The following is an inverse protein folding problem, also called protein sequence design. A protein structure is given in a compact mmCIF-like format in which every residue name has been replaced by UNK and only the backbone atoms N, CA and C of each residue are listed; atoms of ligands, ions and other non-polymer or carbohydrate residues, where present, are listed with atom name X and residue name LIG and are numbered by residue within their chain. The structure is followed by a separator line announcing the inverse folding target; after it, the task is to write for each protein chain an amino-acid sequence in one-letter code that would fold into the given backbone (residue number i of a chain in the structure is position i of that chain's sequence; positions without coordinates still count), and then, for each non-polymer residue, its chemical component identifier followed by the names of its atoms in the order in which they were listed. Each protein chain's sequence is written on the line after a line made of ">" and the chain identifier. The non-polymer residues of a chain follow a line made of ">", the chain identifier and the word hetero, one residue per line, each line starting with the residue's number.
data_IF_590511410696
#
_entry.id   IF_590511410696
#
_cell.length_a   1.000
_cell.length_b   1.000
_cell.length_c   1.000
_cell.angle_alpha   90.00
_cell.angle_beta   90.00
_cell.angle_gamma   90.00
#
_symmetry.space_group_name_H-M   'P 1'
#
loop_
_entity.id
_entity.type
_entity.pdbx_description
1 polymer ?
#
# COMPACT_ATOMS: atom_id res chain seq x y z
N UNK A 1 8.71 -5.14 10.13
CA UNK A 1 8.89 -4.97 11.43
C UNK A 1 8.84 -5.22 13.14
N UNK A 2 9.51 -5.74 13.95
CA UNK A 2 8.23 -5.93 14.94
C UNK A 2 7.27 -5.13 15.05
N UNK A 3 5.50 -5.43 15.33
CA UNK A 3 4.75 -4.98 15.89
C UNK A 3 5.03 -4.36 16.79
N UNK A 4 5.19 -2.67 16.82
CA UNK A 4 4.97 -1.82 18.11
C UNK A 4 3.83 -2.22 18.51
N UNK A 5 4.18 -2.48 19.60
CA UNK A 5 2.78 -2.66 20.98
C UNK A 5 2.46 -1.30 20.96
N UNK A 6 3.31 -0.08 21.43
CA UNK A 6 2.80 1.15 22.04
C UNK A 6 3.45 1.98 20.70
N UNK A 7 2.77 3.12 20.31
CA UNK A 7 3.00 4.04 19.33
C UNK A 7 4.55 5.21 19.91
N UNK A 8 4.12 5.36 21.10
CA UNK A 8 4.95 5.88 22.06
C UNK A 8 5.66 5.64 23.25
N UNK A 9 6.75 5.75 24.03
CA UNK A 9 7.00 5.65 25.33
C UNK A 9 7.74 7.47 26.02
N UNK A 10 7.03 7.11 27.16
CA UNK A 10 7.53 8.65 27.61
C UNK A 10 8.58 7.89 28.55
N UNK A 11 9.87 8.46 28.37
CA UNK A 11 11.38 8.51 28.98
C UNK A 11 11.37 9.60 30.41
N UNK A 12 11.57 9.63 31.87
CA UNK A 12 11.41 10.62 32.49
C UNK A 12 12.26 9.87 33.77
N UNK A 13 12.40 11.33 34.87
CA UNK A 13 12.23 10.90 35.82
C UNK A 13 11.42 11.18 36.41
N UNK A 14 11.19 10.61 38.09
CA UNK A 14 9.87 10.41 38.71
C UNK A 14 9.70 11.89 39.11
N UNK A 15 10.62 12.87 39.36
CA UNK A 15 10.28 14.45 40.06
C UNK A 15 9.25 14.76 38.80
N UNK A 16 9.91 14.62 37.54
CA UNK A 16 8.77 15.10 36.94
C UNK A 16 7.48 14.74 36.12
N UNK A 17 6.68 13.55 36.67
CA UNK A 17 5.93 13.08 36.41
C UNK A 17 4.78 13.90 36.63
N UNK A 18 4.64 15.14 37.38
CA UNK A 18 3.21 15.48 37.33
C UNK A 18 2.98 16.36 36.08
N UNK A 19 4.20 16.85 35.00
CA UNK A 19 4.61 17.34 33.74
C UNK A 19 4.30 16.85 32.76
N UNK A 20 4.75 15.46 32.81
CA UNK A 20 4.92 14.31 31.52
C UNK A 20 3.42 13.49 32.02
N UNK A 21 2.83 13.46 32.64
CA UNK A 21 1.24 13.19 32.94
C UNK A 21 0.60 13.68 32.16
N UNK A 22 0.44 15.32 31.97
CA UNK A 22 -0.45 15.72 31.39
C UNK A 22 0.17 15.66 30.09
N UNK A 23 1.19 15.57 29.35
CA UNK A 23 1.08 15.00 28.14
C UNK A 23 0.59 13.74 27.71
N UNK A 24 0.69 12.72 28.39
CA UNK A 24 0.60 11.21 28.87
C UNK A 24 -1.03 10.81 28.20
N UNK A 25 -1.73 11.61 29.31
CA UNK A 25 -3.05 11.81 29.30
C UNK A 25 -3.91 12.45 27.93
N UNK A 26 -3.15 13.53 27.52
CA UNK A 26 -3.96 14.20 26.27
C UNK A 26 -3.41 13.60 25.13
N UNK A 27 -2.59 12.51 24.74
CA UNK A 27 -1.97 11.85 24.13
C UNK A 27 -2.60 10.71 24.18
N UNK A 28 -3.10 10.14 25.11
CA UNK A 28 -4.73 8.67 25.12
C UNK A 28 -5.65 9.26 24.36
N UNK A 29 -6.20 10.60 24.85
CA UNK A 29 -7.40 11.02 24.35
C UNK A 29 -7.72 11.45 23.08
N UNK A 30 -6.72 11.95 22.24
CA UNK A 30 -5.94 11.42 21.37
C UNK A 30 -5.92 10.51 20.63
N UNK A 31 -5.67 9.27 21.40
CA UNK A 31 -5.94 7.78 20.85
C UNK A 31 -4.11 7.40 20.77
N UNK A 32 -3.71 7.87 20.92
CA UNK A 32 -1.95 7.26 20.69
C UNK A 32 -1.80 6.31 22.00
N UNK A 33 -1.31 5.12 21.60
CA UNK A 33 -1.05 3.97 22.15
C UNK A 33 0.15 4.50 22.98
N UNK A 34 0.07 4.72 24.41
CA UNK A 34 1.52 4.68 25.38
C UNK A 34 2.07 4.28 25.79
N UNK A 35 2.85 3.68 26.14
CA UNK A 35 2.95 2.65 27.12
C UNK A 35 3.75 3.79 28.26
N UNK A 36 3.23 3.48 29.70
CA UNK A 36 3.35 4.13 30.70
C UNK A 36 3.45 2.74 31.51
N UNK A 37 4.57 3.24 32.41
CA UNK A 37 5.09 2.42 33.59
C UNK A 37 3.93 1.55 34.74
N UNK A 38 3.02 2.35 34.89
CA UNK A 38 2.25 2.08 36.04
C UNK A 38 1.08 1.46 35.32
N UNK A 39 0.72 1.57 34.13
CA UNK A 39 -0.76 1.40 33.81
C UNK A 39 -0.08 -0.18 33.50
N UNK A 40 0.83 -0.41 33.11
CA UNK A 40 1.71 -1.77 33.19
C UNK A 40 1.59 -2.88 34.95
N UNK A 41 1.23 -2.49 35.87
CA UNK A 41 1.72 -2.65 37.05
C UNK A 41 1.38 -4.12 37.08
N UNK A 42 0.37 -4.78 36.50
CA UNK A 42 0.15 -6.21 36.49
C UNK A 42 0.70 -6.83 36.14
N UNK A 43 1.39 -6.66 34.65
CA UNK A 43 2.05 -7.07 33.66
C UNK A 43 3.77 -7.36 34.00
N UNK A 44 3.91 -6.26 34.74
CA UNK A 44 5.25 -6.02 35.40
C UNK A 44 5.76 -7.11 36.16
N UNK A 45 4.57 -7.13 37.14
CA UNK A 45 4.47 -7.86 38.40
C UNK A 45 5.59 -9.36 38.30
N UNK A 46 6.71 -9.04 38.52
CA UNK A 46 7.83 -9.96 38.73
C UNK A 46 8.56 -11.11 37.72
N UNK A 47 8.63 -9.52 36.94
CA UNK A 47 9.44 -9.21 35.91
C UNK A 47 11.09 -8.89 35.90
N UNK A 48 11.83 -9.18 35.70
CA UNK A 48 13.29 -8.46 35.15
C UNK A 48 12.78 -6.92 34.66
N UNK A 49 13.04 -6.35 35.35
CA UNK A 49 12.52 -4.76 35.04
C UNK A 49 13.94 -4.42 34.18
N UNK A 50 15.07 -4.73 34.47
CA UNK A 50 16.28 -4.09 33.70
C UNK A 50 15.93 -4.72 31.91
N UNK A 51 15.99 -6.12 31.92
CA UNK A 51 14.96 -7.02 30.56
C UNK A 51 14.53 -5.83 29.79
N UNK A 52 13.35 -6.10 30.53
CA UNK A 52 12.21 -5.94 30.31
C UNK A 52 11.91 -4.04 29.76
N UNK A 53 12.99 -3.59 30.33
CA UNK A 53 12.47 -1.75 30.00
C UNK A 53 13.74 -1.91 28.27
N UNK A 54 14.69 -2.40 28.81
CA UNK A 54 15.33 -3.00 27.35
C UNK A 54 14.85 -3.19 26.37
N UNK A 55 14.22 -4.39 26.54
CA UNK A 55 13.16 -4.68 25.11
C UNK A 55 12.00 -3.92 24.97
N UNK A 56 11.30 -2.88 26.09
CA UNK A 56 10.38 -2.02 25.59
C UNK A 56 10.75 -0.82 24.75
N UNK A 57 11.93 -0.39 25.04
CA UNK A 57 12.33 0.95 24.63
C UNK A 57 13.36 0.58 23.72
N UNK A 58 13.76 -0.62 23.08
CA UNK A 58 14.80 -1.27 22.94
C UNK A 58 14.20 -1.48 21.16
N UNK A 59 12.75 -2.11 20.79
CA UNK A 59 11.67 -2.80 20.48
C UNK A 59 10.25 -2.79 20.11
N UNK A 60 9.66 -2.69 21.05
CA UNK A 60 8.24 -2.72 21.84
C UNK A 60 7.73 -1.35 21.11
N UNK A 61 8.34 -0.12 21.33
CA UNK A 61 7.56 1.31 21.21
C UNK A 61 8.68 1.81 19.60
N UNK A 62 7.45 2.71 18.81
CA UNK A 62 7.32 2.99 17.58
C UNK A 62 8.26 4.40 18.51
N UNK A 63 8.30 5.51 18.64
CA UNK A 63 8.90 6.62 19.35
C UNK A 63 9.59 6.40 21.05
N UNK A 64 10.34 6.82 20.88
CA UNK A 64 10.59 7.07 22.53
C UNK A 64 10.42 8.83 23.09
N UNK A 65 10.37 9.76 23.65
CA UNK A 65 9.86 10.93 24.21
C UNK A 65 10.75 11.25 25.14
N UNK A 66 11.72 11.49 25.33
CA UNK A 66 12.66 11.72 26.47
C UNK A 66 12.23 13.29 26.76
N UNK A 67 11.48 13.32 27.93
CA UNK A 67 11.64 14.16 28.89
C UNK A 67 12.72 14.94 29.52
N UNK A 68 13.29 15.60 28.87
CA UNK A 68 14.83 16.41 29.17
C UNK A 68 14.34 17.28 30.49
N UNK A 69 15.21 17.52 31.95
CA UNK A 69 15.57 17.65 32.98
C UNK A 69 16.77 17.35 33.59
N UNK A 70 17.33 17.92 34.58
CA UNK A 70 18.54 17.76 35.38
C UNK A 70 18.19 16.52 36.13
N UNK A 71 16.87 16.13 36.71
CA UNK A 71 16.45 14.59 36.89
C UNK A 71 16.57 13.79 36.38
N UNK A 72 16.17 14.01 35.20
CA UNK A 72 16.36 12.71 34.07
C UNK A 72 18.00 12.54 33.72
N UNK A 73 18.87 13.53 34.03
CA UNK A 73 20.42 13.23 33.85
C UNK A 73 20.81 12.13 35.04
N UNK A 74 20.80 12.54 36.27
CA UNK A 74 20.27 11.94 37.45
C UNK A 74 20.47 10.66 37.59
N UNK A 75 18.80 10.17 37.64
CA UNK A 75 17.61 9.10 37.57
C UNK A 75 18.74 7.97 36.86
N UNK A 76 18.73 7.07 37.40
CA UNK A 76 19.13 5.11 36.95
C UNK A 76 18.63 4.93 36.37
N UNK A 77 17.18 4.88 36.23
CA UNK A 77 16.00 4.20 34.83
C UNK A 77 16.16 4.95 33.77
N UNK A 78 15.84 6.49 34.07
CA UNK A 78 16.27 7.15 32.84
C UNK A 78 17.59 7.32 32.18
N UNK A 79 18.55 6.83 32.71
CA UNK A 79 19.97 6.55 31.78
C UNK A 79 19.86 5.22 31.63
N UNK A 80 19.33 4.24 32.38
CA UNK A 80 19.19 3.05 30.91
C UNK A 80 18.07 3.01 29.97
N UNK A 81 16.77 3.75 29.86
CA UNK A 81 16.30 4.09 29.12
C UNK A 81 16.70 5.07 28.21
N UNK A 82 17.71 5.53 28.55
CA UNK A 82 18.40 6.45 27.14
C UNK A 82 19.58 6.16 26.38
N UNK A 83 20.22 5.36 27.15
CA UNK A 83 21.14 4.35 27.04
C UNK A 83 20.68 3.30 25.76
N UNK A 84 19.88 2.86 25.89
CA UNK A 84 18.85 1.61 24.89
C UNK A 84 18.20 2.43 23.66
N UNK A 85 17.75 3.32 24.22
CA UNK A 85 16.63 3.75 23.05
C UNK A 85 17.95 4.92 21.91
N UNK A 86 19.64 5.54 22.86
CA UNK A 86 20.62 5.75 21.80
C UNK A 86 21.18 4.81 21.25
N UNK A 87 21.37 3.73 21.84
CA UNK A 87 21.74 2.84 20.99
C UNK A 87 20.88 2.25 19.62
N UNK A 88 19.79 2.11 19.57
CA UNK A 88 18.57 2.10 18.53
C UNK A 88 18.89 3.01 17.86
N UNK A 89 19.23 4.37 18.02
CA UNK A 89 19.00 5.43 17.24
C UNK A 89 19.85 5.59 16.46
N UNK A 90 21.29 5.15 16.95
CA UNK A 90 22.33 4.83 16.07
C UNK A 90 22.41 3.66 14.81
N UNK A 91 21.28 2.34 15.57
CA UNK A 91 21.67 1.48 14.22
C UNK A 91 20.29 2.27 13.24
N UNK A 92 19.18 2.68 13.61
CA UNK A 92 18.37 3.20 12.35
C UNK A 92 18.48 3.89 11.54
N UNK A 93 19.54 4.92 12.05
CA UNK A 93 19.70 6.00 10.91
C UNK A 93 17.99 7.03 11.18
N UNK A 94 17.24 6.82 11.85
CA UNK A 94 16.06 7.74 11.56
C UNK A 94 15.38 8.06 12.72
N UNK A 95 14.26 9.18 12.74
CA UNK A 95 14.18 9.98 13.85
C UNK A 95 13.54 9.68 15.28
N UNK A 96 14.20 8.57 15.87
CA UNK A 96 13.70 7.79 16.84
C UNK A 96 13.41 7.96 18.12
N UNK A 97 14.43 9.45 18.78
CA UNK A 97 13.96 10.07 19.93
C UNK A 97 13.55 11.13 18.97
N UNK A 98 12.34 11.76 20.05
CA UNK A 98 11.53 12.89 20.20
C UNK A 98 11.46 13.77 21.47
N UNK A 99 12.82 14.62 21.65
CA UNK A 99 13.17 15.04 22.71
C UNK A 99 12.08 16.33 23.40
N UNK A 100 12.35 16.20 24.48
CA UNK A 100 10.50 17.31 25.29
C UNK A 100 11.98 17.92 26.46
N UNK A 101 12.68 19.30 26.44
CA UNK A 101 13.08 19.88 27.16
C UNK A 101 11.95 20.63 28.59
N UNK A 102 12.49 19.92 29.89
CA UNK A 102 11.46 20.53 31.02
C UNK A 102 12.34 21.55 31.23
N UNK A 103 13.75 21.52 30.89
CA UNK A 103 15.17 22.75 31.50
C UNK A 103 16.10 23.02 30.37
N UNK A 104 16.76 23.80 30.78
CA UNK A 104 17.93 23.70 29.99
C UNK A 104 19.19 22.66 29.71
N UNK A 105 18.86 21.83 31.01
CA UNK A 105 19.84 20.52 31.02
C UNK A 105 20.33 19.88 29.74
N UNK A 106 21.78 19.78 30.02
CA UNK A 106 22.39 18.81 28.71
C UNK A 106 22.28 17.78 28.96
N UNK A 107 21.80 16.74 27.88
CA UNK A 107 22.06 15.58 28.38
C UNK A 107 23.10 14.48 27.27
N UNK A 108 23.50 13.77 27.91
CA UNK A 108 24.68 13.20 27.48
C UNK A 108 23.90 11.91 26.23
N UNK A 109 24.88 11.64 25.55
CA UNK A 109 24.36 11.14 24.20
C UNK A 109 23.48 11.25 23.35
N UNK A 110 22.93 12.55 24.02
CA UNK A 110 22.11 13.54 23.08
C UNK A 110 22.68 14.69 21.85
N UNK A 111 22.84 15.13 20.92
CA UNK A 111 23.77 15.54 20.06
C UNK A 111 22.34 17.06 19.98
N UNK A 112 23.38 18.46 20.53
CA UNK A 112 22.41 19.70 20.32
C UNK A 112 21.73 20.09 19.08
N UNK A 113 22.36 19.13 18.31
CA UNK A 113 21.35 19.48 16.91
C UNK A 113 20.09 19.03 16.48
N UNK A 114 19.86 17.75 17.40
CA UNK A 114 18.60 17.14 17.26
C UNK A 114 17.72 18.58 18.12
N UNK A 115 16.42 18.46 17.19
CA UNK A 115 15.57 19.35 17.42
C UNK A 115 14.55 18.91 18.61
N UNK A 116 14.51 19.75 19.57
CA UNK A 116 13.12 19.37 20.67
C UNK A 116 12.03 20.15 20.44
N UNK A 117 11.06 20.04 21.41
CA UNK A 117 10.17 20.48 21.58
C UNK A 117 10.04 21.14 23.09
N UNK A 118 9.24 22.44 23.59
CA UNK A 118 9.81 22.83 25.43
C UNK A 118 8.82 22.84 25.97
N UNK A 119 8.53 22.30 27.05
CA UNK A 119 7.27 22.66 27.92
C UNK A 119 7.29 23.62 28.54
N UNK A 120 8.16 24.99 28.09
CA UNK A 120 8.14 25.98 28.74
C UNK A 120 7.40 27.29 27.69
N UNK A 121 7.69 26.69 26.35
CA UNK A 121 7.12 27.46 25.32
C UNK A 121 6.14 26.85 24.87
N UNK A 122 6.26 25.70 24.67
CA UNK A 122 4.58 24.99 24.27
C UNK A 122 3.91 24.26 25.12
N UNK A 123 2.25 24.75 24.76
CA UNK A 123 1.32 23.85 25.61
C UNK A 123 1.30 22.76 25.46
N UNK A 124 1.16 21.50 26.35
CA UNK A 124 0.77 20.27 26.61
C UNK A 124 -0.03 19.87 24.95
N UNK A 125 -1.18 20.73 24.78
CA UNK A 125 -1.91 20.43 23.54
C UNK A 125 -1.12 20.30 22.19
N UNK A 126 0.03 21.52 21.92
CA UNK A 126 0.68 21.57 21.29
C UNK A 126 1.94 20.47 21.04
N UNK A 127 2.14 20.36 22.05
CA UNK A 127 3.00 18.85 22.04
C UNK A 127 3.01 17.57 21.46
N UNK A 128 1.46 17.68 22.37
CA UNK A 128 0.61 16.47 22.30
C UNK A 128 0.50 16.31 20.41
N UNK A 129 -0.22 17.11 20.21
CA UNK A 129 -0.61 17.30 18.58
C UNK A 129 0.58 17.26 17.77
N UNK A 130 2.11 17.71 17.88
CA UNK A 130 3.05 17.04 16.93
C UNK A 130 3.05 15.71 17.29
N UNK A 131 3.50 15.37 18.14
CA UNK A 131 3.84 13.45 18.27
C UNK A 131 2.34 13.06 17.48
N UNK A 132 1.66 13.11 17.10
CA UNK A 132 0.63 12.85 16.54
C UNK A 132 0.77 13.17 15.52
N UNK A 133 1.18 14.54 14.84
CA UNK A 133 1.75 14.80 13.55
C UNK A 133 3.10 13.89 13.18
N UNK A 134 3.83 13.29 14.08
CA UNK A 134 5.04 12.94 13.53
C UNK A 134 4.61 11.45 13.14
N UNK A 135 3.35 10.59 14.13
CA UNK A 135 2.67 9.31 14.01
C UNK A 135 2.30 9.20 12.83
N UNK A 136 1.42 10.83 12.83
CA UNK A 136 1.04 10.35 10.69
C UNK A 136 1.36 10.40 9.66
N UNK A 137 2.91 11.33 9.52
CA UNK A 137 4.09 11.36 9.19
C UNK A 137 4.88 10.22 8.95
N UNK A 138 5.01 9.64 9.86
CA UNK A 138 5.39 8.14 9.57
C UNK A 138 4.65 6.90 8.57
N UNK A 139 3.40 7.29 8.85
CA UNK A 139 2.33 6.49 8.89
C UNK A 139 1.94 6.78 7.08
N UNK A 140 2.09 8.13 6.46
CA UNK A 140 1.73 8.54 5.88
C UNK A 140 3.29 8.29 4.57
N UNK A 141 4.11 7.99 4.63
CA UNK A 141 5.17 7.48 4.03
C UNK A 141 4.49 6.88 3.05
N UNK A 142 3.61 6.05 2.69
CA UNK A 142 3.45 5.17 1.31
C UNK A 142 2.07 5.44 1.20
N UNK A 143 1.63 6.04 0.06
CA UNK A 143 0.22 6.48 -0.76
C UNK A 143 0.29 5.63 -1.94
N UNK A 144 -0.66 5.91 -2.46
CA UNK A 144 -1.46 5.33 -3.86
C UNK A 144 -0.30 5.71 -5.13
N UNK A 145 0.08 6.80 -4.64
CA UNK A 145 1.00 8.00 -5.75
C UNK A 145 2.43 7.44 -5.54
N UNK A 146 3.03 6.64 -4.47
CA UNK A 146 4.44 6.65 -4.30
C UNK A 146 4.96 5.60 -5.21
N UNK A 147 6.36 5.88 -6.23
CA UNK A 147 6.70 4.60 -7.01
C UNK A 147 7.02 3.18 -6.42
N UNK A 148 6.37 2.98 -7.13
CA UNK A 148 7.17 1.15 -6.80
C UNK A 148 8.40 1.16 -6.95
N UNK A 149 9.44 1.11 -6.61
CA UNK A 149 10.79 0.64 -6.61
C UNK A 149 11.45 -0.27 -5.55
N UNK A 150 12.47 -0.84 -5.55
CA UNK A 150 13.40 -1.96 -4.76
C UNK A 150 13.35 -0.97 -3.03
N UNK A 151 13.56 0.11 -3.22
CA UNK A 151 13.89 0.70 -2.12
C UNK A 151 12.48 1.12 -1.56
N UNK A 152 11.53 1.38 -2.12
CA UNK A 152 9.88 2.05 -1.31
C UNK A 152 9.30 0.82 -0.91
N UNK A 153 9.49 -0.63 -1.84
CA UNK A 153 8.73 -1.70 -1.64
C UNK A 153 9.94 -2.22 -0.17
N UNK A 154 10.71 -2.27 -0.51
CA UNK A 154 11.62 -2.65 0.88
C UNK A 154 11.19 -1.78 2.05
N UNK A 155 10.60 -0.34 1.71
CA UNK A 155 10.72 0.31 2.83
C UNK A 155 8.81 0.10 3.66
N UNK A 156 7.98 -0.29 2.62
CA UNK A 156 7.00 -0.31 3.02
C UNK A 156 6.70 -1.91 3.74
N UNK A 157 7.19 -3.02 3.47
CA UNK A 157 7.48 -4.52 3.32
C UNK A 157 8.23 -4.28 5.25
N UNK A 158 9.19 -3.60 5.67
CA UNK A 158 9.67 -3.14 6.59
C UNK A 158 8.71 -2.38 7.51
N UNK A 159 8.15 -1.48 7.05
CA UNK A 159 7.21 -0.43 8.23
C UNK A 159 6.00 -1.07 8.23
N UNK A 160 5.40 -1.43 7.13
CA UNK A 160 4.17 -2.74 7.74
C UNK A 160 2.74 -1.61 7.96
N UNK A 161 2.75 -0.55 7.52
CA UNK A 161 1.14 0.59 8.38
C UNK A 161 0.38 -0.46 8.01
N UNK A 162 -1.12 0.29 8.96
CA UNK A 162 -2.11 -0.55 8.82
C UNK A 162 -2.54 -0.36 7.00
N UNK A 163 -2.67 -1.86 6.75
CA UNK A 163 -3.13 -1.92 5.37
C UNK A 163 -2.25 -1.96 4.46
N UNK A 164 -1.26 -1.89 4.75
CA UNK A 164 0.35 -2.00 3.70
C UNK A 164 -0.04 -2.75 2.71
N UNK A 165 -0.47 -4.25 2.84
CA UNK A 165 -0.63 -5.35 1.79
C UNK A 165 -1.30 -4.44 0.73
N UNK A 166 -2.76 -3.75 0.97
CA UNK A 166 -3.08 -3.07 -0.02
C UNK A 166 -3.04 -2.09 -0.96
N UNK A 167 -2.20 -1.28 0.07
CA UNK A 167 -1.79 -0.54 -0.59
C UNK A 167 -0.36 -0.58 -1.46
N UNK A 168 0.45 -1.72 -1.29
CA UNK A 168 1.47 -1.79 -2.14
C UNK A 168 0.72 -3.09 -3.20
N UNK A 169 -0.61 -3.45 -3.33
CA UNK A 169 -1.31 -4.18 -4.75
C UNK A 169 -1.73 -2.84 -5.14
N UNK A 170 -2.39 -1.74 -4.80
CA UNK A 170 -3.05 -1.05 -5.70
C UNK A 170 -1.89 0.27 -6.24
N UNK A 171 -1.11 0.15 -5.74
CA UNK A 171 0.15 1.42 -6.52
C UNK A 171 0.83 0.51 -7.55
N UNK A 172 0.98 -0.84 -7.34
CA UNK A 172 1.35 -1.28 -8.39
C UNK A 172 0.48 -1.88 -9.74
N UNK A 173 -0.90 -1.60 -9.59
CA UNK A 173 -1.52 -1.70 -10.04
C UNK A 173 -1.84 -0.57 -10.74
N UNK A 174 -1.92 0.99 -9.70
CA UNK A 174 -2.23 2.00 -10.76
C UNK A 174 -1.18 2.31 -11.18
N UNK A 175 0.22 2.20 -11.09
CA UNK A 175 1.76 2.42 -11.50
C UNK A 175 1.66 1.81 -13.15
N UNK A 176 1.22 0.36 -13.34
CA UNK A 176 0.98 -0.50 -14.62
C UNK A 176 0.12 -0.23 -15.66
N UNK A 177 -1.20 0.42 -14.48
CA UNK A 177 -1.91 1.01 -15.74
C UNK A 177 -1.57 2.19 -16.41
N UNK A 178 -1.45 2.85 -15.77
CA UNK A 178 -0.90 4.66 -15.96
C UNK A 178 0.35 4.08 -17.14
N UNK A 179 1.30 3.37 -17.38
CA UNK A 179 2.55 2.90 -18.48
C UNK A 179 1.67 2.43 -19.56
N UNK A 180 0.48 2.10 -19.46
CA UNK A 180 -0.49 1.04 -20.53
C UNK A 180 -1.36 2.37 -20.79
N UNK A 181 -1.45 3.60 -19.93
CA UNK A 181 -2.71 4.40 -20.50
C UNK A 181 -2.98 5.16 -21.83
N UNK A 182 -1.51 4.95 -22.71
CA UNK A 182 -1.55 5.37 -24.42
C UNK A 182 -2.20 4.67 -25.19
N UNK A 183 -1.96 2.68 -24.91
CA UNK A 183 -2.31 1.78 -25.70
C UNK A 183 -3.88 1.96 -25.29
N UNK A 184 -4.47 2.04 -24.14
CA UNK A 184 -5.85 1.86 -23.48
C UNK A 184 -6.49 2.99 -24.56
N UNK A 185 -6.43 4.06 -24.60
CA UNK A 185 -6.55 5.07 -25.60
C UNK A 185 -7.48 4.92 -26.95
N UNK A 186 -5.60 4.69 -27.55
CA UNK A 186 -5.54 4.12 -29.06
C UNK A 186 -6.30 3.08 -29.06
N UNK A 187 -6.92 1.94 -28.26
CA UNK A 187 -8.02 0.97 -28.44
C UNK A 187 -9.68 1.42 -28.32
N UNK A 188 -9.41 2.32 -27.82
CA UNK A 188 -10.84 2.93 -27.92
C UNK A 188 -10.96 4.01 -29.03
N UNK A 189 -10.01 4.64 -30.03
CA UNK A 189 -10.45 5.37 -30.57
C UNK A 189 -9.94 4.33 -32.29
N UNK A 190 -10.08 3.03 -32.21
CA UNK A 190 -10.27 1.65 -32.57
C UNK A 190 -9.16 2.02 -33.00
N UNK A 191 -7.45 2.47 -32.97
CA UNK A 191 -6.53 2.90 -33.77
C UNK A 191 -5.32 1.96 -33.20
N UNK A 192 -4.70 1.40 -34.26
CA UNK A 192 -3.26 0.64 -33.96
C UNK A 192 -2.15 1.11 -35.15
N UNK A 193 -0.94 1.05 -35.00
CA UNK A 193 0.47 1.43 -35.96
C UNK A 193 -0.22 -0.05 -36.63
N UNK A 194 -0.06 -0.20 -37.91
CA UNK A 194 0.63 -1.19 -38.63
C UNK A 194 1.42 -1.86 -38.58
N UNK A 195 1.38 -3.34 -38.32
CA UNK A 195 2.10 -4.18 -37.64
C UNK A 195 2.70 -5.13 -39.32
N UNK A 196 2.60 -4.58 -40.34
CA UNK A 196 3.22 -5.25 -41.18
C UNK A 196 2.63 -6.37 -41.80
N UNK A 197 1.49 -7.02 -41.29
CA UNK A 197 0.86 -8.71 -40.92
C UNK A 197 -0.56 -8.11 -42.41
N UNK A 198 -0.73 -8.85 -43.20
CA UNK A 198 -1.72 -8.39 -44.65
C UNK A 198 -2.75 -9.66 -44.69
N UNK A 199 -4.10 -9.78 -44.09
CA UNK A 199 -4.85 -10.60 -44.43
C UNK A 199 -5.07 -10.50 -46.15
N UNK A 200 -4.78 -12.00 -46.38
CA UNK A 200 -5.09 -11.87 -48.22
C UNK A 200 -6.35 -12.83 -48.71
N UNK A 201 -6.80 -13.56 -47.55
CA UNK A 201 -7.79 -14.55 -47.60
C UNK A 201 -8.83 -13.89 -47.13
N UNK A 202 -10.07 -14.95 -46.89
CA UNK A 202 -11.78 -14.54 -46.74
C UNK A 202 -11.38 -13.47 -44.89
N UNK A 203 -10.05 -14.38 -44.63
CA UNK A 203 -9.91 -13.93 -42.98
C UNK A 203 -10.83 -14.55 -42.11
N UNK A 204 -11.54 -15.69 -42.42
CA UNK A 204 -11.68 -16.57 -41.28
C UNK A 204 -11.24 -17.07 -40.16
N UNK A 205 -10.07 -17.91 -40.72
CA UNK A 205 -9.15 -18.83 -39.97
C UNK A 205 -8.65 -17.82 -38.48
N UNK A 206 -8.01 -16.55 -39.39
CA UNK A 206 -7.50 -16.08 -38.48
C UNK A 206 -8.25 -14.92 -37.34
N UNK A 207 -9.66 -14.71 -38.19
CA UNK A 207 -10.87 -14.35 -36.34
C UNK A 207 -10.72 -15.49 -35.94
N UNK A 208 -11.03 -16.81 -36.12
CA UNK A 208 -11.24 -17.88 -35.30
C UNK A 208 -10.16 -18.01 -34.13
N UNK A 209 -8.88 -17.80 -34.47
CA UNK A 209 -7.60 -18.25 -34.34
C UNK A 209 -7.52 -16.95 -33.10
N UNK A 210 -8.18 -15.41 -33.06
CA UNK A 210 -8.15 -14.51 -32.70
C UNK A 210 -9.11 -14.86 -31.55
N UNK A 211 -10.23 -15.52 -32.02
CA UNK A 211 -11.00 -15.54 -30.54
C UNK A 211 -10.91 -17.03 -29.65
N UNK A 212 -10.11 -18.31 -30.14
CA UNK A 212 -9.47 -18.88 -29.43
C UNK A 212 -8.47 -17.94 -28.23
N UNK A 213 -7.45 -16.94 -29.21
CA UNK A 213 -6.86 -16.50 -27.97
C UNK A 213 -7.40 -15.44 -27.06
N UNK A 214 -8.58 -14.72 -27.59
CA UNK A 214 -8.82 -13.65 -26.22
C UNK A 214 -9.63 -14.94 -25.63
N UNK A 215 -10.49 -16.17 -25.60
CA UNK A 215 -10.94 -17.13 -24.76
C UNK A 215 -9.96 -17.59 -23.76
N UNK A 216 -8.81 -18.09 -24.10
CA UNK A 216 -7.87 -18.63 -23.09
C UNK A 216 -7.15 -17.24 -21.90
N UNK A 217 -7.23 -15.79 -22.74
CA UNK A 217 -6.52 -15.24 -22.47
C UNK A 217 -7.40 -14.90 -21.04
N UNK A 218 -8.79 -14.94 -20.97
CA UNK A 218 -9.82 -14.47 -20.22
C UNK A 218 -9.79 -16.02 -19.33
N UNK A 219 -9.60 -17.07 -19.50
CA UNK A 219 -9.95 -18.39 -19.36
C UNK A 219 -8.44 -18.38 -17.82
N UNK A 220 -7.48 -17.97 -18.38
CA UNK A 220 -6.23 -18.30 -17.51
C UNK A 220 -6.54 -16.89 -16.31
N UNK A 221 -7.41 -15.89 -16.66
CA UNK A 221 -7.42 -14.84 -15.48
C UNK A 221 -8.20 -15.26 -14.62
N UNK A 222 -9.42 -15.78 -15.11
CA UNK A 222 -10.46 -16.24 -14.17
C UNK A 222 -9.91 -17.65 -13.44
N UNK A 223 -9.63 -18.59 -13.81
CA UNK A 223 -9.04 -20.09 -13.56
C UNK A 223 -7.55 -19.81 -12.88
N UNK A 224 -6.71 -19.32 -12.97
CA UNK A 224 -5.55 -18.82 -12.50
C UNK A 224 -5.34 -17.36 -11.52
N UNK A 225 -5.50 -16.62 -12.41
CA UNK A 225 -4.99 -15.14 -11.36
C UNK A 225 -5.76 -14.63 -10.34
N UNK A 226 -7.40 -14.61 -10.88
CA UNK A 226 -8.34 -13.90 -10.08
C UNK A 226 -9.04 -14.80 -9.46
N UNK A 227 -8.34 -15.98 -8.76
CA UNK A 227 -9.13 -16.62 -7.90
C UNK A 227 -8.60 -16.34 -6.22
N UNK A 228 -9.89 -17.17 -5.22
CA UNK A 228 -9.13 -16.87 -3.65
C UNK A 228 -7.94 -17.57 -3.56
N UNK A 229 -7.71 -18.33 -4.04
CA UNK A 229 -6.73 -19.10 -3.44
C UNK A 229 -5.29 -18.19 -3.67
N UNK A 230 -5.35 -17.77 -5.05
CA UNK A 230 -4.12 -16.91 -5.40
C UNK A 230 -4.12 -15.56 -4.84
N UNK A 231 -5.25 -15.05 -4.29
CA UNK A 231 -4.98 -14.00 -3.38
C UNK A 231 -4.97 -14.46 -1.66
N UNK A 232 -5.09 -15.26 -1.40
CA UNK A 232 -4.65 -15.70 -0.03
C UNK A 232 -3.39 -16.46 0.04
N UNK A 233 -2.80 -16.76 -1.34
CA UNK A 233 -1.69 -17.21 -1.31
C UNK A 233 -0.40 -16.06 -1.53
N UNK A 234 -1.01 -14.67 -1.67
CA UNK A 234 -0.64 -13.08 -1.52
C UNK A 234 -0.45 -12.74 -0.20
N UNK A 235 -1.91 -12.13 -0.20
CA UNK A 235 -2.02 -11.59 1.07
C UNK A 235 -2.48 -11.94 2.50
N UNK A 236 -2.05 -13.45 2.30
CA UNK A 236 -2.31 -14.21 3.54
C UNK A 236 -3.82 -14.71 4.41
N UNK A 237 -3.65 -15.77 4.81
CA UNK A 237 -5.62 -15.72 5.40
C UNK A 237 -5.43 -14.93 6.50
N UNK A 238 -6.82 -15.02 7.05
CA UNK A 238 -6.90 -14.14 8.37
C UNK A 238 -6.05 -14.57 9.24
N UNK A 239 -5.27 -13.14 9.35
CA UNK A 239 -4.36 -13.07 10.89
C UNK A 239 -3.23 -13.32 10.38
N UNK A 240 -3.10 -13.83 9.08
CA UNK A 240 -1.46 -14.06 8.63
C UNK A 240 -0.89 -13.22 7.43
N UNK A 241 -0.41 -12.47 7.74
CA UNK A 241 0.73 -11.21 7.34
C UNK A 241 0.76 -12.32 5.89
N UNK A 242 0.52 -11.30 4.84
CA UNK A 242 0.51 -11.01 3.59
C UNK A 242 2.12 -11.26 2.94
N UNK A 243 2.86 -11.70 1.58
CA UNK A 243 4.30 -11.84 1.41
C UNK A 243 4.26 -10.28 0.14
N UNK A 244 5.35 -9.71 0.60
CA UNK A 244 5.39 -8.48 -0.19
C UNK A 244 6.02 -8.87 -1.52
N UNK A 245 6.19 -9.64 -1.75
CA UNK A 245 6.90 -9.96 -3.54
C UNK A 245 5.76 -10.50 -4.06
N UNK A 246 4.88 -11.52 -3.27
CA UNK A 246 3.68 -12.39 -3.76
C UNK A 246 2.40 -11.43 -4.32
N UNK A 247 2.67 -10.19 -3.64
CA UNK A 247 1.60 -9.06 -3.69
C UNK A 247 1.73 -8.00 -5.10
N UNK A 248 2.96 -7.62 -4.91
CA UNK A 248 3.80 -7.20 -5.80
C UNK A 248 3.21 -7.83 -7.47
N UNK A 249 3.74 -9.24 -7.45
CA UNK A 249 3.13 -10.12 -8.67
C UNK A 249 2.32 -10.40 -8.64
N UNK A 250 1.13 -10.64 -7.86
CA UNK A 250 -0.49 -10.73 -8.11
C UNK A 250 -0.24 -9.18 -8.84
N UNK A 251 0.12 -7.79 -8.76
CA UNK A 251 -0.24 -6.69 -8.79
C UNK A 251 0.28 -6.31 -10.45
N UNK A 252 1.41 -7.11 -10.92
CA UNK A 252 2.01 -7.39 -12.11
C UNK A 252 1.05 -8.53 -12.97
N UNK A 253 0.75 -9.20 -12.29
CA UNK A 253 -0.18 -10.49 -13.37
C UNK A 253 -1.65 -9.70 -13.78
N UNK A 254 -2.47 -8.67 -13.40
CA UNK A 254 -3.23 -8.03 -13.08
C UNK A 254 -3.11 -6.76 -14.13
N UNK A 255 -2.09 -6.35 -14.45
CA UNK A 255 -1.42 -5.51 -15.15
C UNK A 255 -1.02 -5.96 -16.84
N UNK A 256 -0.63 -7.15 -16.31
CA UNK A 256 -0.11 -8.08 -17.63
C UNK A 256 -1.38 -8.65 -18.40
N UNK A 257 -2.43 -8.88 -17.42
CA UNK A 257 -3.88 -9.48 -18.43
C UNK A 257 -4.19 -8.33 -19.20
N UNK A 258 -4.25 -6.97 -18.57
CA UNK A 258 -4.50 -5.50 -18.54
C UNK A 258 -3.48 -5.49 -20.27
N UNK A 259 -2.73 -5.81 -20.52
CA UNK A 259 -1.89 -5.55 -21.52
C UNK A 259 -2.05 -6.51 -22.64
N UNK A 260 -2.07 -7.96 -21.98
CA UNK A 260 -2.30 -9.12 -22.94
C UNK A 260 -4.30 -8.91 -23.58
N UNK A 261 -5.13 -8.19 -23.01
CA UNK A 261 -6.00 -8.11 -24.02
C UNK A 261 -6.07 -6.70 -24.76
N UNK A 262 -5.43 -5.93 -24.32
CA UNK A 262 -4.96 -4.28 -25.24
C UNK A 262 -4.26 -4.76 -26.76
N UNK A 263 -2.77 -5.64 -26.17
CA UNK A 263 -2.27 -6.43 -27.57
C UNK A 263 -2.89 -7.40 -28.04
N UNK A 264 -4.11 -8.21 -27.56
CA UNK A 264 -4.85 -8.87 -28.65
C UNK A 264 -5.85 -7.88 -29.36
N UNK A 265 -6.47 -7.01 -28.84
CA UNK A 265 -7.21 -5.87 -30.13
C UNK A 265 -6.21 -5.42 -30.57
N UNK A 266 -5.11 -4.50 -30.41
CA UNK A 266 -3.97 -3.69 -30.85
C UNK A 266 -3.98 -4.99 -32.29
N UNK A 267 -3.40 -6.06 -31.99
CA UNK A 267 -2.93 -6.70 -33.08
C UNK A 267 -4.09 -6.80 -34.44
N UNK A 268 -5.51 -6.91 -33.79
CA UNK A 268 -6.47 -6.63 -34.79
C UNK A 268 -6.62 -5.39 -35.58
N UNK A 269 -6.26 -4.59 -34.52
CA UNK A 269 -6.13 -3.01 -35.17
C UNK A 269 -5.05 -2.93 -35.76
N UNK A 270 -3.94 -3.29 -36.07
CA UNK A 270 -2.97 -3.13 -36.46
C UNK A 270 -2.88 -4.03 -38.19
N UNK A 271 -3.43 -5.08 -37.98
CA UNK A 271 -3.37 -6.25 -39.01
C UNK A 271 -4.19 -5.32 -40.55
N UNK A 272 -3.67 -5.43 -41.62
CA UNK A 272 -4.28 -4.90 -43.17
C UNK A 272 -4.90 -5.96 -43.32
N UNK A 273 -6.05 -6.17 -44.42
CA UNK A 273 -6.63 -7.16 -44.68
C UNK A 273 -7.03 -6.52 -46.33
N UNK A 274 -6.42 -7.13 -47.10
CA UNK A 274 -7.43 -6.91 -48.74
C UNK A 274 -8.84 -7.06 -48.70
N UNK A 275 -9.50 -7.97 -48.19
CA UNK A 275 -10.90 -7.68 -48.38
C UNK A 275 -11.87 -7.54 -47.50
N UNK A 276 -12.32 -6.35 -47.94
CA UNK A 276 -13.24 -5.03 -46.70
C UNK A 276 -14.22 -5.95 -45.67
N UNK A 277 -14.77 -6.78 -46.28
CA UNK A 277 -15.75 -7.68 -45.66
C UNK A 277 -14.83 -7.98 -44.23
N UNK A 278 -13.80 -8.83 -44.51
CA UNK A 278 -12.84 -9.46 -43.74
C UNK A 278 -12.84 -8.66 -42.58
N UNK A 279 -12.11 -7.57 -43.37
CA UNK A 279 -11.81 -5.95 -42.05
C UNK A 279 -12.92 -5.53 -41.42
N UNK A 280 -14.13 -5.84 -41.87
CA UNK A 280 -15.34 -5.10 -41.29
C UNK A 280 -15.68 -6.17 -39.53
N UNK A 281 -15.61 -7.77 -40.50
CA UNK A 281 -15.80 -8.22 -39.38
C UNK A 281 -14.32 -8.43 -38.32
N UNK A 282 -13.17 -8.59 -38.64
CA UNK A 282 -12.23 -7.92 -37.32
C UNK A 282 -12.66 -6.99 -36.65
N UNK A 283 -12.92 -5.81 -37.07
CA UNK A 283 -12.69 -4.46 -36.87
C UNK A 283 -14.52 -5.10 -35.30
N UNK A 284 -15.06 -5.20 -35.18
CA UNK A 284 -16.33 -5.81 -34.87
C UNK A 284 -15.41 -6.61 -33.71
N UNK A 285 -14.65 -7.78 -33.49
CA UNK A 285 -14.45 -8.46 -32.97
C UNK A 285 -13.79 -7.80 -31.69
N UNK A 286 -12.45 -7.07 -32.20
CA UNK A 286 -11.48 -6.14 -31.24
C UNK A 286 -12.48 -5.31 -30.52
N UNK A 287 -13.53 -5.14 -30.48
CA UNK A 287 -15.04 -4.39 -29.61
C UNK A 287 -15.26 -5.21 -28.39
N UNK A 288 -14.72 -6.57 -28.59
CA UNK A 288 -14.90 -7.67 -27.52
C UNK A 288 -14.17 -7.75 -26.18
N UNK A 289 -13.03 -7.02 -26.22
CA UNK A 289 -12.00 -6.22 -25.22
C UNK A 289 -12.48 -5.40 -24.55
N UNK A 290 -13.49 -4.36 -25.41
CA UNK A 290 -14.02 -2.89 -24.63
C UNK A 290 -14.48 -3.28 -23.19
N UNK A 291 -15.51 -4.11 -23.43
CA UNK A 291 -15.95 -4.37 -21.86
C UNK A 291 -15.04 -4.98 -20.93
N UNK A 292 -14.32 -5.55 -21.12
CA UNK A 292 -12.85 -6.57 -20.45
C UNK A 292 -12.25 -5.09 -19.87
N UNK A 293 -11.39 -4.52 -20.71
CA UNK A 293 -10.50 -3.37 -20.24
C UNK A 293 -11.67 -1.99 -19.52
N UNK A 294 -12.35 -2.15 -19.87
CA UNK A 294 -13.29 -0.99 -18.86
C UNK A 294 -13.31 -1.49 -17.17
N UNK A 295 -14.30 -3.10 -17.68
CA UNK A 295 -14.19 -3.70 -16.10
C UNK A 295 -13.05 -3.59 -15.25
N UNK A 296 -11.61 -4.18 -15.91
CA UNK A 296 -10.39 -3.68 -15.53
C UNK A 296 -10.23 -2.52 -14.65
N UNK A 297 -10.21 -1.66 -16.01
CA UNK A 297 -9.78 -0.22 -15.57
C UNK A 297 -10.74 0.18 -14.27
N UNK A 298 -12.00 -0.04 -14.15
CA UNK A 298 -12.87 0.19 -13.28
C UNK A 298 -12.80 -0.77 -11.82
N UNK A 299 -12.25 -1.68 -11.64
CA UNK A 299 -11.82 -2.35 -11.04
C UNK A 299 -10.57 -1.57 -9.65
N UNK A 300 -9.66 -1.59 -11.07
CA UNK A 300 -8.33 -0.30 -10.66
C UNK A 300 -8.93 1.25 -9.80
N UNK A 301 -9.99 1.64 -10.57
CA UNK A 301 -10.08 3.00 -9.69
C UNK A 301 -11.02 2.82 -8.39
N UNK A 302 -11.59 1.99 -8.76
CA UNK A 302 -12.35 1.80 -7.13
C UNK A 302 -11.61 0.73 -5.87
N UNK A 303 -10.35 0.05 -6.30
CA UNK A 303 -9.52 0.09 -5.55
C UNK A 303 -8.86 1.18 -4.96
N UNK A 304 -8.18 2.03 -5.76
CA UNK A 304 -7.39 3.37 -5.60
C UNK A 304 -8.27 4.28 -4.39
N UNK A 305 -9.66 4.65 -4.85
CA UNK A 305 -10.87 4.80 -4.19
C UNK A 305 -10.63 4.98 -2.77
N UNK A 306 -11.09 3.62 -2.17
CA UNK A 306 -10.44 2.62 -0.76
C UNK A 306 -9.03 3.07 -0.47
N UNK A 307 -7.55 2.95 -1.22
CA UNK A 307 -6.73 2.89 -0.66
C UNK A 307 -6.38 4.31 -0.24
N UNK A 308 -7.01 5.55 -1.20
CA UNK A 308 -6.94 6.73 -0.50
C UNK A 308 -7.03 7.60 1.01
N UNK A 309 -8.30 6.86 1.51
CA UNK A 309 -8.89 6.96 2.71
C UNK A 309 -8.26 5.65 3.66
N UNK A 310 -8.07 4.76 3.49
CA UNK A 310 -7.94 3.72 3.93
C UNK A 310 -7.33 3.62 5.34
N UNK A 311 -5.89 4.21 4.94
CA UNK A 311 -4.93 4.46 6.57
C UNK A 311 -5.84 5.07 7.79
N UNK A 312 -6.62 6.12 7.35
CA UNK A 312 -7.88 7.09 8.31
C UNK A 312 -8.24 6.04 9.05
N UNK A 313 -9.60 5.36 7.81
CA UNK A 313 -10.64 4.69 7.99
C UNK A 313 -9.75 3.47 9.32
N UNK A 314 -9.00 2.71 8.90
CA UNK A 314 -8.13 1.72 9.65
C UNK A 314 -7.43 2.26 11.15
N UNK A 315 -7.36 3.48 11.02
CA UNK A 315 -6.90 4.26 12.58
C UNK A 315 -7.79 4.73 13.38
N UNK A 316 -8.87 4.75 12.68
CA UNK A 316 -10.46 5.23 13.53
C UNK A 316 -10.77 3.28 14.02
N UNK A 317 -10.42 2.77 13.46
CA UNK A 317 -10.73 1.57 14.16
C UNK A 317 -11.83 0.70 13.13
N UNK A 318 -12.08 0.83 11.89
CA UNK A 318 -13.04 0.66 10.99
C UNK A 318 -12.54 -0.75 10.95
N UNK A 319 -13.25 -1.55 10.56
CA UNK A 319 -13.63 -3.34 9.98
C UNK A 319 -13.42 -2.99 8.40
N UNK A 320 -12.75 -2.98 7.39
CA UNK A 320 -12.77 -2.70 6.10
C UNK A 320 -12.91 -4.12 5.14
N UNK A 321 -13.75 -4.71 4.89
CA UNK A 321 -13.82 -5.76 3.52
C UNK A 321 -14.35 -4.86 2.47
N UNK A 322 -13.19 -5.38 1.22
CA UNK A 322 -13.05 -4.67 0.15
C UNK A 322 -13.31 -5.56 -0.93
N UNK A 323 -14.88 -6.01 -1.45
CA UNK A 323 -15.11 -6.69 -2.52
C UNK A 323 -15.58 -5.64 -4.00
N UNK A 324 -14.44 -5.99 -4.70
CA UNK A 324 -14.58 -5.33 -6.07
C UNK A 324 -14.55 -6.19 -7.11
N UNK A 325 -15.61 -6.27 -7.81
CA UNK A 325 -16.33 -7.51 -8.76
C UNK A 325 -15.50 -7.19 -9.71
N UNK A 326 -14.59 -8.34 -10.40
CA UNK A 326 -14.53 -8.20 -11.96
C UNK A 326 -15.33 -9.07 -12.63
N UNK A 327 -15.92 -8.71 -13.90
CA UNK A 327 -16.82 -9.65 -14.58
C UNK A 327 -16.21 -9.81 -15.74
N UNK A 328 -15.88 -10.95 -16.37
CA UNK A 328 -15.83 -10.44 -17.94
C UNK A 328 -16.93 -11.82 -18.85
N UNK A 329 -17.81 -10.50 -19.91
CA UNK A 329 -18.43 -10.73 -20.33
C UNK A 329 -18.46 -10.06 -21.61
N UNK A 330 -19.24 -10.32 -22.65
CA UNK A 330 -19.42 -9.79 -24.32
C UNK A 330 -20.69 -9.51 -23.94
N UNK A 331 -21.19 -8.08 -25.21
CA UNK A 331 -22.25 -7.79 -24.72
C UNK A 331 -23.11 -8.31 -25.88
N UNK A 332 -24.66 -9.36 -25.45
CA UNK A 332 -25.19 -9.58 -26.55
C UNK A 332 -24.99 -8.96 -27.62
N UNK A 333 -25.10 -8.06 -27.62
CA UNK A 333 -25.35 -6.77 -29.01
C UNK A 333 -24.68 -7.33 -29.96
N UNK A 334 -23.62 -6.74 -29.51
CA UNK A 334 -22.32 -7.14 -30.33
C UNK A 334 -21.97 -8.46 -30.96
N UNK A 335 -22.28 -9.02 -29.98
CA UNK A 335 -22.19 -10.74 -29.98
C UNK A 335 -22.89 -11.29 -31.49
N UNK A 336 -23.99 -11.02 -31.39
CA UNK A 336 -24.97 -10.56 -32.56
C UNK A 336 -24.66 -9.93 -34.32
N UNK A 337 -24.01 -9.14 -33.78
CA UNK A 337 -23.16 -8.34 -35.16
C UNK A 337 -22.56 -9.33 -35.42
N UNK A 338 -21.50 -9.48 -34.51
CA UNK A 338 -19.92 -10.14 -35.04
C UNK A 338 -20.64 -11.38 -35.92
N UNK A 339 -21.71 -12.06 -35.28
CA UNK A 339 -22.08 -13.27 -35.79
C UNK A 339 -22.81 -13.08 -37.84
N UNK A 340 -23.49 -11.45 -37.28
CA UNK A 340 -23.80 -11.51 -38.94
C UNK A 340 -22.43 -10.60 -40.17
N UNK A 341 -22.06 -10.28 -39.46
CA UNK A 341 -20.02 -10.06 -39.99
C UNK A 341 -19.45 -11.85 -40.77
N UNK A 342 -19.61 -12.26 -39.79
CA UNK A 342 -18.98 -13.85 -40.04
C UNK A 342 -19.90 -14.28 -41.43
N UNK A 343 -21.16 -14.40 -41.39
CA UNK A 343 -21.96 -14.49 -42.10
C UNK A 343 -21.70 -14.43 -43.64
N UNK A 344 -21.74 -12.70 -43.53
CA UNK A 344 -21.14 -12.40 -44.99
C UNK A 344 -19.64 -12.53 -45.55
N UNK A 345 -18.82 -13.67 -44.69
CA UNK A 345 -17.57 -13.91 -45.35
C UNK A 345 -17.75 -14.83 -45.81
N UNK A 346 -18.59 -15.94 -45.60
CA UNK A 346 -18.65 -17.86 -45.95
C UNK A 346 -19.68 -17.45 -47.86
N UNK A 347 -20.26 -16.16 -47.94
CA UNK A 347 -20.92 -15.79 -49.18
C UNK A 347 -20.13 -15.66 -50.06
#
# INVERSE_FOLDING_TARGET
>A
MPEYEFDVAPSFADEDRARVLQVVDRLKDLGVSVYYDEDQAVERWGLDLVEHTSETYGSRVRYVLPFVSQHYVDERWARLQRRVANARALEQQAEFLLPIRIDDTDVPGLLASVGYLDVRVHSTEVIAQAVVQKLAQHRASFTSATPITPQSVAALAREKPRGWEYLLYVTVVAQGLAELEQKYWEHFLRYAPRNGSVEHGNGISLIRDRNVLLGEIIKVAVDTVFTADTQEAAFGGPGVPGDPERIVHLGELFVRTFDEILEWARGIHGTSYADERARAAARIQAQFADQQLRAMHEVAQNLREVADTLVERLTAGEQINVTVPLVFEVDPALEREFKAALEKLSR
#
